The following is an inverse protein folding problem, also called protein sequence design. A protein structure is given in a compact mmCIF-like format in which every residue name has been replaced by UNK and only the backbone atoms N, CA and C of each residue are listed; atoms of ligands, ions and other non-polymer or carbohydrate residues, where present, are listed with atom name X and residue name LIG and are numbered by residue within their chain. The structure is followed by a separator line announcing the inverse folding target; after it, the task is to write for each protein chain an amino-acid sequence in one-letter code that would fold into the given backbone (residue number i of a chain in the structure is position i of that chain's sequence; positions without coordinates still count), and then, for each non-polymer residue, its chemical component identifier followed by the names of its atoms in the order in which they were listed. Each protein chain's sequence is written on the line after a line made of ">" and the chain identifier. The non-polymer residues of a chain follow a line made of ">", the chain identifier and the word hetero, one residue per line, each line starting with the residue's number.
data_IF_103478402108
#
_entry.id   IF_103478402108
#
_cell.length_a   1.000
_cell.length_b   1.000
_cell.length_c   1.000
_cell.angle_alpha   90.00
_cell.angle_beta   90.00
_cell.angle_gamma   90.00
#
_symmetry.space_group_name_H-M   'P 1'
#
loop_
_entity.id
_entity.type
_entity.pdbx_description
1 polymer ?
#
# COMPACT_ATOMS: atom_id res chain seq x y z
N UNK A 1 26.78 -11.74 11.01
CA UNK A 1 25.62 -11.38 10.58
C UNK A 1 24.81 -12.62 11.88
N UNK A 2 24.47 -11.90 12.65
CA UNK A 2 23.97 -13.28 13.58
C UNK A 2 22.53 -13.80 13.26
N UNK A 3 22.15 -15.11 13.38
CA UNK A 3 21.05 -15.77 12.99
C UNK A 3 19.62 -15.31 13.37
N UNK A 4 19.78 -14.81 14.71
CA UNK A 4 18.76 -14.13 15.17
C UNK A 4 18.47 -12.95 14.65
N UNK A 5 19.70 -11.93 13.87
CA UNK A 5 19.30 -10.69 13.15
C UNK A 5 18.46 -11.17 11.59
N UNK A 6 18.62 -12.14 11.39
CA UNK A 6 18.41 -12.69 9.92
C UNK A 6 16.62 -13.22 10.32
N UNK A 7 16.61 -13.88 11.08
CA UNK A 7 15.19 -14.40 11.52
C UNK A 7 14.30 -13.18 11.52
N UNK A 8 14.58 -12.35 12.57
CA UNK A 8 13.72 -11.23 12.66
C UNK A 8 13.30 -10.06 11.60
N UNK A 9 14.89 -9.88 10.57
CA UNK A 9 14.43 -9.69 9.42
C UNK A 9 13.25 -10.05 8.29
N UNK A 10 13.19 -11.94 8.57
CA UNK A 10 12.37 -12.52 7.72
C UNK A 10 11.10 -12.05 8.15
N UNK A 11 10.43 -12.33 9.86
CA UNK A 11 9.83 -11.75 10.39
C UNK A 11 9.12 -10.42 9.87
N UNK A 12 9.64 -9.62 9.80
CA UNK A 12 9.52 -8.57 9.39
C UNK A 12 8.68 -8.54 8.24
N UNK A 13 9.64 -9.31 7.36
CA UNK A 13 9.45 -9.29 5.93
C UNK A 13 8.16 -9.98 5.26
N UNK A 14 7.28 -10.73 6.57
CA UNK A 14 6.28 -11.36 6.34
C UNK A 14 5.36 -10.61 7.00
N UNK A 15 5.52 -9.09 7.51
CA UNK A 15 3.97 -8.37 7.61
C UNK A 15 4.13 -7.72 6.74
N UNK A 16 4.33 -7.77 5.32
CA UNK A 16 4.63 -6.96 4.40
C UNK A 16 4.53 -7.45 2.80
N UNK A 17 5.42 -8.32 2.91
CA UNK A 17 5.39 -9.66 1.88
C UNK A 17 4.98 -10.80 2.44
N UNK A 18 4.08 -11.26 2.76
CA UNK A 18 4.13 -12.91 3.30
C UNK A 18 4.02 -14.36 2.17
N UNK A 19 4.61 -14.57 2.39
CA UNK A 19 4.81 -16.08 1.78
C UNK A 19 3.86 -16.80 2.16
N UNK A 20 3.50 -17.63 1.88
CA UNK A 20 2.60 -19.33 2.52
C UNK A 20 2.89 -19.32 3.81
N UNK A 21 3.84 -19.50 4.02
CA UNK A 21 3.63 -19.41 5.68
C UNK A 21 3.58 -18.07 7.16
N UNK A 22 3.39 -17.09 5.89
CA UNK A 22 2.66 -15.77 6.45
C UNK A 22 1.40 -16.26 7.20
N UNK A 23 0.32 -16.90 6.71
CA UNK A 23 -0.76 -17.20 7.13
C UNK A 23 -0.79 -17.18 8.48
N UNK A 24 0.57 -18.56 9.10
CA UNK A 24 0.29 -19.03 10.73
C UNK A 24 1.00 -18.06 11.90
N UNK A 25 1.89 -16.96 11.24
CA UNK A 25 2.71 -16.16 12.10
C UNK A 25 1.49 -14.41 11.40
N UNK A 26 1.15 -13.95 10.94
CA UNK A 26 0.99 -12.42 10.04
C UNK A 26 -0.81 -12.77 10.15
N UNK A 27 -1.28 -11.75 11.33
CA UNK A 27 -2.90 -11.80 11.47
C UNK A 27 -3.61 -11.02 10.82
N UNK A 28 -2.50 -10.58 9.74
CA UNK A 28 -3.06 -9.44 8.70
C UNK A 28 -2.58 -10.20 7.14
N UNK A 29 -2.33 -11.41 6.94
CA UNK A 29 -1.81 -12.18 6.01
C UNK A 29 -2.89 -12.05 5.19
N UNK A 30 -4.52 -12.01 5.13
CA UNK A 30 -5.40 -11.75 4.00
C UNK A 30 -5.15 -10.50 3.20
N UNK A 31 -5.37 -9.39 3.82
CA UNK A 31 -5.21 -8.56 3.26
C UNK A 31 -3.73 -7.51 2.63
N UNK A 32 -2.50 -8.40 3.40
CA UNK A 32 -1.13 -7.98 2.74
C UNK A 32 -0.90 -8.87 1.73
N UNK A 33 -1.31 -10.01 1.71
CA UNK A 33 -1.36 -10.64 0.63
C UNK A 33 -1.66 -10.67 -0.39
N UNK A 34 -2.95 -10.23 -0.17
CA UNK A 34 -4.27 -9.54 -1.48
C UNK A 34 -3.43 -8.51 -2.12
N UNK A 35 -2.76 -7.16 -1.13
CA UNK A 35 -2.53 -6.33 -1.39
C UNK A 35 -0.96 -6.51 -2.58
N UNK A 36 -0.39 -7.30 -1.86
CA UNK A 36 1.41 -7.57 -2.75
C UNK A 36 0.99 -8.57 -3.73
N UNK A 37 0.25 -9.12 -3.63
CA UNK A 37 -0.36 -9.92 -5.32
C UNK A 37 -0.88 -8.36 -5.88
N UNK A 38 -1.41 -8.03 -5.79
CA UNK A 38 -1.62 -6.65 -6.87
C UNK A 38 -0.70 -5.81 -7.36
N UNK A 39 0.01 -5.43 -6.15
CA UNK A 39 1.75 -5.02 -6.57
C UNK A 39 2.51 -5.36 -8.02
N UNK A 40 2.64 -6.40 -7.37
CA UNK A 40 3.27 -7.49 -8.17
C UNK A 40 3.05 -7.93 -9.36
N UNK A 41 1.96 -7.67 -9.69
CA UNK A 41 1.65 -7.86 -10.78
C UNK A 41 1.25 -6.72 -11.35
N UNK A 42 1.30 -5.51 -11.18
CA UNK A 42 1.38 -4.27 -12.08
C UNK A 42 2.88 -3.26 -11.74
N UNK A 43 3.48 -3.79 -10.70
CA UNK A 43 4.75 -3.47 -10.49
C UNK A 43 5.45 -3.10 -12.00
N UNK A 44 5.95 -4.56 -13.07
CA UNK A 44 6.58 -4.51 -13.87
C UNK A 44 6.07 -3.26 -15.49
N UNK A 45 4.69 -2.23 -14.90
CA UNK A 45 4.62 -1.27 -15.49
C UNK A 45 5.08 -0.38 -15.33
N UNK A 46 6.12 -0.46 -13.94
CA UNK A 46 7.14 0.92 -13.90
C UNK A 46 8.16 0.81 -13.69
N UNK A 47 8.96 1.40 -14.84
CA UNK A 47 9.91 1.26 -14.91
C UNK A 47 10.76 2.80 -15.08
N UNK A 48 12.50 2.51 -15.37
CA UNK A 48 13.11 4.02 -15.37
C UNK A 48 13.27 4.46 -14.12
N UNK A 49 13.05 5.69 -13.57
CA UNK A 49 13.79 6.31 -12.14
C UNK A 49 12.15 6.66 -11.47
N UNK A 50 12.32 6.01 -10.48
CA UNK A 50 11.06 5.58 -9.49
C UNK A 50 11.24 6.28 -8.40
N UNK A 51 10.20 7.22 -7.89
CA UNK A 51 9.95 8.11 -7.06
C UNK A 51 8.87 7.01 -5.98
N UNK A 52 9.16 6.73 -4.44
CA UNK A 52 8.64 5.96 -3.47
C UNK A 52 7.77 6.97 -2.80
N UNK A 53 6.88 7.22 -2.75
CA UNK A 53 6.47 8.03 -2.04
C UNK A 53 5.40 7.59 -1.06
N UNK A 54 6.23 8.30 0.42
CA UNK A 54 5.43 7.48 1.52
C UNK A 54 6.32 6.32 1.47
N UNK A 55 7.82 6.44 1.88
CA UNK A 55 8.12 5.17 1.09
C UNK A 55 8.53 4.56 2.59
N UNK A 56 8.65 4.99 3.58
CA UNK A 56 8.63 4.27 5.04
C UNK A 56 10.24 3.46 5.06
N UNK A 57 10.24 2.31 5.21
CA UNK A 57 11.19 1.21 5.36
C UNK A 57 11.14 0.58 3.97
N UNK A 58 10.39 1.40 2.75
CA UNK A 58 10.42 0.62 1.13
C UNK A 58 10.75 -0.83 1.47
N UNK A 59 9.30 -1.36 1.91
CA UNK A 59 8.77 -2.39 2.06
C UNK A 59 8.24 -3.63 0.96
N UNK A 60 8.05 -2.63 -0.27
CA UNK A 60 8.04 -3.15 -1.70
C UNK A 60 9.24 -3.08 -2.97
N UNK A 61 9.96 -2.18 -1.94
CA UNK A 61 11.48 -2.11 -3.11
C UNK A 61 11.46 -3.35 -3.97
N UNK A 62 11.75 -4.13 -3.75
CA UNK A 62 12.12 -5.34 -4.31
C UNK A 62 11.07 -5.86 -5.42
N UNK A 63 10.33 -5.04 -5.75
CA UNK A 63 9.07 -5.18 -6.91
C UNK A 63 9.52 -4.29 -8.15
N UNK A 64 11.00 -3.30 -7.78
CA UNK A 64 11.19 -2.44 -8.72
C UNK A 64 12.66 -2.97 -8.84
N UNK A 65 12.95 -3.99 -9.00
CA UNK A 65 14.64 -4.26 -9.76
C UNK A 65 14.93 -3.92 -10.53
N UNK A 66 13.91 -4.26 -11.48
CA UNK A 66 13.96 -3.49 -13.33
C UNK A 66 14.12 -1.78 -13.07
N UNK A 67 13.95 -1.13 -12.16
CA UNK A 67 14.00 0.49 -12.17
C UNK A 67 15.60 1.12 -12.87
N UNK A 68 15.73 1.66 -13.14
CA UNK A 68 16.80 2.66 -13.19
C UNK A 68 17.20 2.87 -12.00
N UNK A 69 16.71 3.55 -11.49
CA UNK A 69 16.88 3.89 -9.79
C UNK A 69 15.38 3.56 -8.86
N UNK A 70 15.82 3.98 -7.71
CA UNK A 70 14.48 3.70 -6.94
C UNK A 70 15.02 4.37 -5.74
N UNK A 71 13.79 5.98 -5.78
CA UNK A 71 14.15 7.52 -4.82
C UNK A 71 13.12 7.54 -3.16
N UNK A 72 13.23 6.86 -2.36
CA UNK A 72 12.09 7.31 -1.49
C UNK A 72 12.17 8.86 -0.66
N UNK A 73 11.00 8.99 -0.80
CA UNK A 73 10.46 10.72 -0.09
C UNK A 73 9.99 10.26 1.01
N UNK A 74 9.77 10.93 2.16
CA UNK A 74 8.50 10.87 3.33
C UNK A 74 8.59 12.01 3.88
N UNK A 75 7.77 11.96 5.06
CA UNK A 75 7.25 13.33 5.68
C UNK A 75 8.10 13.57 7.41
N UNK A 76 9.46 14.29 7.74
CA UNK A 76 10.11 14.27 8.88
C UNK A 76 9.09 13.97 9.72
N UNK A 77 7.84 14.17 10.01
CA UNK A 77 6.67 14.16 11.29
C UNK A 77 5.76 13.34 10.39
N UNK A 78 5.30 12.40 11.41
CA UNK A 78 4.28 11.57 10.95
C UNK A 78 4.07 10.72 11.89
N UNK A 79 2.81 9.95 11.79
CA UNK A 79 2.27 8.86 13.29
C UNK A 79 3.68 7.62 13.01
N UNK A 80 4.15 7.58 12.34
CA UNK A 80 5.51 5.98 12.02
C UNK A 80 7.03 6.92 13.04
N UNK A 81 7.02 5.83 14.01
CA UNK A 81 8.82 5.69 14.15
C UNK A 81 9.86 5.67 12.99
N UNK A 82 10.36 6.70 12.96
CA UNK A 82 11.43 6.70 11.61
C UNK A 82 12.84 5.65 11.61
N UNK A 83 12.93 5.40 13.27
CA UNK A 83 14.15 4.31 13.05
C UNK A 83 14.28 3.10 12.29
N UNK A 84 13.49 3.03 11.85
CA UNK A 84 13.79 1.09 10.94
C UNK A 84 13.69 2.11 8.80
N UNK A 85 13.21 3.43 8.78
CA UNK A 85 12.97 3.87 7.57
C UNK A 85 14.15 3.73 6.65
N UNK A 86 13.67 3.72 5.68
CA UNK A 86 15.17 4.19 4.45
C UNK A 86 14.53 5.47 3.61
N UNK A 87 14.42 6.50 4.17
CA UNK A 87 14.21 7.68 3.56
C UNK A 87 15.40 8.31 2.80
N UNK A 88 15.23 8.72 1.46
CA UNK A 88 16.51 9.25 0.76
C UNK A 88 16.00 11.11 0.77
N UNK A 89 15.13 11.40 1.19
CA UNK A 89 14.44 12.81 1.24
C UNK A 89 13.75 12.94 2.04
N UNK A 90 13.60 13.84 2.76
CA UNK A 90 12.48 14.89 3.51
C UNK A 90 11.59 15.70 2.66
N UNK A 91 10.34 15.54 3.14
CA UNK A 91 9.73 16.81 2.49
C UNK A 91 9.16 17.76 3.12
N UNK A 92 8.73 19.10 3.51
CA UNK A 92 7.55 19.85 4.52
C UNK A 92 6.21 19.23 4.32
N UNK A 93 5.88 18.53 3.63
CA UNK A 93 4.17 18.16 3.41
C UNK A 93 3.56 18.66 2.57
N UNK A 94 3.76 19.50 1.71
CA UNK A 94 3.69 20.33 0.74
C UNK A 94 4.11 20.47 -0.94
N UNK A 95 5.84 21.04 -0.61
CA UNK A 95 6.20 21.10 -1.95
C UNK A 95 7.40 19.57 -1.91
N UNK A 96 7.08 18.71 -3.29
CA UNK A 96 8.57 17.82 -3.19
C UNK A 96 9.81 18.77 -3.87
N UNK A 97 11.25 18.03 -3.03
CA UNK A 97 12.59 18.34 -3.37
C UNK A 97 12.70 18.09 -4.61
N UNK A 98 11.82 17.96 -5.67
CA UNK A 98 12.49 17.57 -6.91
C UNK A 98 11.94 18.83 -8.14
N UNK A 99 12.70 18.70 -9.47
CA UNK A 99 12.50 19.44 -10.04
C UNK A 99 11.35 18.62 -11.30
N UNK A 100 10.86 19.43 -12.06
CA UNK A 100 9.11 18.86 -12.97
C UNK A 100 10.28 18.13 -13.71
N UNK A 101 8.76 17.14 -14.00
CA UNK A 101 8.95 15.81 -14.90
C UNK A 101 10.69 15.24 -14.75
N UNK A 102 10.46 14.76 -13.43
CA UNK A 102 12.38 13.82 -12.61
C UNK A 102 12.05 12.38 -13.35
N UNK A 103 10.78 11.94 -12.80
CA UNK A 103 10.48 10.55 -12.54
C UNK A 103 9.48 9.97 -13.38
N UNK A 104 10.04 8.66 -14.15
CA UNK A 104 9.24 8.23 -15.14
C UNK A 104 8.43 7.71 -14.82
N UNK A 105 8.29 6.74 -13.32
CA UNK A 105 6.97 6.43 -12.30
C UNK A 105 7.31 7.05 -11.11
N UNK A 106 6.24 7.00 -10.31
CA UNK A 106 5.58 7.26 -9.43
C UNK A 106 5.07 6.08 -8.57
N UNK A 107 5.31 5.62 -6.96
CA UNK A 107 4.70 4.79 -6.62
C UNK A 107 4.24 5.68 -5.28
N UNK A 108 3.33 4.79 -4.48
CA UNK A 108 3.02 4.98 -3.12
C UNK A 108 2.06 4.43 -2.70
N UNK A 109 2.39 3.76 -1.29
CA UNK A 109 1.52 2.59 -0.89
C UNK A 109 0.71 3.19 0.23
N UNK A 110 -0.45 2.86 1.05
CA UNK A 110 -1.36 3.18 1.88
C UNK A 110 -0.22 4.39 2.99
N UNK A 111 -0.68 5.62 1.73
CA UNK A 111 -0.13 6.42 2.46
C UNK A 111 -0.64 7.71 2.36
N UNK A 112 -1.87 7.64 1.45
CA UNK A 112 -2.49 9.01 0.26
C UNK A 112 -3.57 9.27 2.38
N UNK A 113 -4.72 8.21 2.54
CA UNK A 113 -5.11 7.87 3.58
C UNK A 113 -4.59 9.09 4.90
N UNK A 114 -3.06 9.44 4.92
CA UNK A 114 -2.71 9.83 5.73
C UNK A 114 -2.62 11.46 5.34
N UNK A 115 -2.79 11.99 4.29
CA UNK A 115 -2.53 12.82 3.35
C UNK A 115 -3.91 14.02 3.87
N UNK A 116 -4.06 15.18 4.80
CA UNK A 116 -4.72 15.78 4.90
C UNK A 116 -5.42 17.10 3.61
N UNK A 117 -4.63 16.91 2.37
CA UNK A 117 -4.91 17.76 1.16
C UNK A 117 -4.39 16.92 -0.05
N UNK A 118 -5.30 15.81 -0.12
CA UNK A 118 -4.51 14.80 -0.95
C UNK A 118 -4.91 15.79 -2.84
N UNK A 119 -5.27 16.67 -2.89
CA UNK A 119 -5.41 16.97 -3.82
C UNK A 119 -3.78 18.21 -4.35
N UNK A 120 -3.60 18.41 -3.52
CA UNK A 120 -2.39 19.30 -3.49
C UNK A 120 -1.28 18.01 -3.99
N UNK A 121 -0.85 16.90 -2.81
CA UNK A 121 0.11 16.64 -2.97
C UNK A 121 0.01 15.63 -4.47
N UNK A 122 -1.34 15.04 -4.57
CA UNK A 122 -1.01 14.94 -6.30
C UNK A 122 -0.66 15.52 -7.09
N UNK A 123 -0.88 16.75 -7.28
CA UNK A 123 -0.62 18.08 -7.99
C UNK A 123 1.05 17.87 -8.20
N UNK A 124 1.66 17.71 -6.68
CA UNK A 124 3.08 17.43 -6.78
C UNK A 124 3.55 16.10 -7.32
N UNK A 125 3.37 15.18 -6.86
CA UNK A 125 3.22 14.10 -7.74
C UNK A 125 3.61 14.04 -9.22
N UNK A 126 2.24 14.44 -9.58
CA UNK A 126 2.09 14.84 -10.86
C UNK A 126 2.96 15.58 -11.96
N UNK A 127 3.37 16.84 -11.08
CA UNK A 127 4.86 17.74 -11.31
C UNK A 127 5.40 16.88 -11.44
N UNK A 128 6.27 16.69 -10.55
CA UNK A 128 7.74 15.76 -10.93
C UNK A 128 7.43 14.26 -11.74
N UNK A 129 6.41 13.77 -12.33
CA UNK A 129 6.61 12.98 -13.11
C UNK A 129 6.52 13.18 -14.64
N UNK A 130 6.93 12.44 -15.11
CA UNK A 130 7.03 12.99 -16.72
C UNK A 130 5.57 12.90 -17.26
N UNK A 131 5.69 13.51 -18.49
CA UNK A 131 4.43 13.35 -19.73
C UNK A 131 4.09 11.93 -19.94
N UNK A 132 3.16 11.17 -19.72
CA UNK A 132 3.06 9.64 -20.11
C UNK A 132 3.65 8.92 -18.98
N UNK A 133 4.41 9.42 -17.73
CA UNK A 133 4.67 8.20 -16.88
C UNK A 133 3.97 8.08 -16.09
N UNK A 134 4.18 7.03 -15.11
CA UNK A 134 2.84 5.62 -14.37
C UNK A 134 2.74 6.29 -13.25
N UNK A 135 1.56 6.05 -12.57
CA UNK A 135 1.27 6.04 -10.91
C UNK A 135 1.27 4.81 -10.80
N UNK A 136 1.31 4.05 -9.48
CA UNK A 136 0.97 2.91 -8.92
C UNK A 136 0.93 3.76 -7.22
N UNK A 137 -0.07 3.36 -6.83
CA UNK A 137 -0.58 3.87 -5.61
C UNK A 137 -1.87 2.31 -4.89
N UNK A 138 -1.69 2.37 -3.88
CA UNK A 138 -2.55 1.89 -2.86
C UNK A 138 -3.27 2.74 -2.22
N UNK A 139 -4.77 2.77 -1.64
CA UNK A 139 -4.98 3.00 -0.08
C UNK A 139 -5.88 2.29 0.69
N UNK A 140 -6.40 2.28 1.58
CA UNK A 140 -7.16 1.29 2.28
C UNK A 140 -9.09 1.52 1.77
N UNK A 141 -9.94 1.06 1.73
CA UNK A 141 -11.37 1.59 2.03
C UNK A 141 -11.57 0.77 3.25
N UNK A 142 -11.63 -0.18 3.65
CA UNK A 142 -11.72 -0.77 4.66
C UNK A 142 -10.50 -1.07 6.17
N UNK A 143 -10.30 -0.50 6.84
CA UNK A 143 -9.43 -0.71 8.10
C UNK A 143 -10.23 0.56 8.86
N UNK A 144 -9.33 0.27 10.27
CA UNK A 144 -9.81 0.87 11.51
C UNK A 144 -8.56 2.09 11.60
N UNK A 145 -8.94 3.20 12.44
CA UNK A 145 -7.95 3.83 12.62
C UNK A 145 -6.34 3.76 13.25
N UNK A 146 -5.64 4.18 12.35
CA UNK A 146 -4.34 3.32 12.48
C UNK A 146 -3.34 5.27 12.57
N UNK A 147 -2.11 5.10 13.19
CA UNK A 147 -1.14 6.55 13.35
C UNK A 147 -2.01 8.00 13.59
N UNK A 148 -2.74 7.85 14.67
CA UNK A 148 -4.11 8.66 15.32
C UNK A 148 -2.17 9.64 15.58
N UNK A 149 -2.84 11.02 15.82
CA UNK A 149 -3.90 11.70 14.80
C UNK A 149 -3.86 11.79 13.37
N UNK A 150 -3.03 11.01 12.46
CA UNK A 150 -2.49 11.48 10.93
C UNK A 150 -3.95 10.77 9.96
N UNK A 151 -4.43 9.99 10.71
CA UNK A 151 -5.53 9.08 9.54
C UNK A 151 -6.77 9.72 9.19
N UNK A 152 -6.82 10.33 7.64
CA UNK A 152 -7.53 11.78 7.04
C UNK A 152 -8.36 11.77 6.67
N UNK A 153 -8.74 9.98 5.74
CA UNK A 153 -9.60 9.39 4.70
C UNK A 153 -9.57 7.94 4.34
N UNK A 154 -10.37 7.41 3.75
CA UNK A 154 -10.74 6.07 3.26
C UNK A 154 -11.17 6.53 2.29
N UNK A 155 -11.09 5.68 1.03
CA UNK A 155 -11.76 6.14 -0.26
C UNK A 155 -12.23 4.90 -0.91
N UNK A 156 -13.29 5.40 -1.48
CA UNK A 156 -13.99 4.23 -2.23
C UNK A 156 -13.09 4.16 -4.03
N UNK A 157 -13.69 3.11 -4.81
CA UNK A 157 -13.14 3.19 -5.59
C UNK A 157 -13.54 4.32 -6.73
N UNK A 158 -14.77 4.61 -6.48
CA UNK A 158 -15.10 6.36 -7.75
C UNK A 158 -14.56 7.31 -6.98
N UNK A 159 -14.53 7.82 -5.91
CA UNK A 159 -13.85 8.87 -5.16
C UNK A 159 -12.18 8.51 -5.43
N UNK A 160 -11.09 7.49 -5.09
CA UNK A 160 -10.23 7.57 -5.45
C UNK A 160 -9.49 8.03 -7.64
N UNK A 161 -10.85 7.36 -8.25
CA UNK A 161 -10.63 7.45 -9.41
C UNK A 161 -11.24 9.03 -9.80
N UNK A 162 -11.67 9.68 -8.89
CA UNK A 162 -12.27 11.07 -9.28
C UNK A 162 -11.08 12.28 -8.54
N UNK A 163 -10.42 11.66 -7.67
CA UNK A 163 -9.05 12.88 -7.36
C UNK A 163 -7.85 12.55 -8.05
N UNK A 164 -7.67 10.93 -8.99
CA UNK A 164 -6.68 10.98 -9.72
C UNK A 164 -6.65 11.58 -10.89
N UNK A 165 -7.97 11.51 -11.81
CA UNK A 165 -8.74 12.15 -13.11
C UNK A 165 -8.11 13.35 -12.87
N UNK A 166 -8.73 14.12 -11.35
CA UNK A 166 -8.47 15.63 -11.17
C UNK A 166 -7.38 15.95 -11.07
N UNK A 167 -6.50 15.27 -10.58
CA UNK A 167 -5.39 15.63 -10.27
C UNK A 167 -4.13 15.27 -11.55
N UNK A 168 -4.94 15.05 -12.85
CA UNK A 168 -4.43 14.76 -14.61
C UNK A 168 -3.81 13.19 -14.95
N UNK A 169 -4.39 12.51 -14.10
CA UNK A 169 -4.35 11.23 -13.89
C UNK A 169 -4.99 10.36 -15.64
N UNK A 170 -4.81 9.27 -15.57
CA UNK A 170 -5.50 8.26 -16.64
C UNK A 170 -5.58 7.25 -16.06
N UNK A 171 -6.70 6.84 -15.56
CA UNK A 171 -6.73 5.45 -14.70
C UNK A 171 -6.80 4.09 -15.69
N UNK A 172 -5.68 3.88 -15.85
CA UNK A 172 -5.34 2.64 -16.74
C UNK A 172 -6.06 0.87 -16.35
N UNK A 173 -5.50 1.04 -14.73
CA UNK A 173 -6.18 -0.39 -14.05
C UNK A 173 -6.54 -0.15 -12.65
N UNK A 174 -7.58 -0.12 -12.08
CA UNK A 174 -8.46 0.05 -11.13
C UNK A 174 -8.32 -1.46 -10.38
N UNK A 175 -8.15 -2.02 -9.22
CA UNK A 175 -8.07 -2.99 -8.71
C UNK A 175 -8.25 -3.25 -7.23
N UNK A 176 -9.61 -4.37 -6.57
CA UNK A 176 -10.09 -4.18 -5.68
C UNK A 176 -9.51 -5.48 -4.69
N UNK A 177 -8.86 -5.14 -3.40
CA UNK A 177 -7.88 -6.20 -3.05
C UNK A 177 -8.39 -7.82 -2.97
N UNK A 178 -9.30 -7.26 -2.14
CA UNK A 178 -10.12 -8.66 -1.27
C UNK A 178 -11.56 -8.75 -1.78
N UNK A 179 -12.02 -9.64 -1.92
CA UNK A 179 -13.74 -10.27 -2.02
C UNK A 179 -14.52 -9.59 -0.76
N UNK A 180 -15.65 -9.67 -0.89
CA UNK A 180 -16.41 -9.00 0.73
C UNK A 180 -16.18 -10.22 1.34
N UNK A 181 -15.91 -11.56 0.86
CA UNK A 181 -16.72 -12.69 2.54
C UNK A 181 -14.52 -12.59 3.34
N UNK A 182 -14.06 -12.36 2.12
CA UNK A 182 -12.55 -11.81 2.66
C UNK A 182 -12.37 -11.04 3.42
N UNK A 183 -12.73 -9.81 2.96
CA UNK A 183 -12.60 -8.38 4.16
C UNK A 183 -13.26 -8.72 5.35
N UNK A 184 -14.55 -9.47 5.21
CA UNK A 184 -15.23 -9.84 6.74
C UNK A 184 -14.39 -10.50 7.39
N UNK A 185 -13.77 -11.30 7.13
CA UNK A 185 -12.54 -12.67 7.76
C UNK A 185 -11.90 -11.43 8.29
N UNK A 186 -11.19 -11.04 7.30
CA UNK A 186 -9.55 -9.49 7.76
C UNK A 186 -10.51 -9.32 9.05
N UNK A 187 -11.37 -8.56 9.03
CA UNK A 187 -11.98 -7.53 10.11
C UNK A 187 -12.32 -8.35 11.58
N UNK A 188 -12.73 -9.61 11.30
CA UNK A 188 -13.05 -10.28 12.53
C UNK A 188 -11.42 -10.55 13.00
N UNK A 189 -10.70 -11.22 12.37
CA UNK A 189 -9.10 -11.55 12.68
C UNK A 189 -8.75 -10.28 13.35
N UNK A 190 -8.58 -9.14 12.99
CA UNK A 190 -8.34 -7.82 13.31
C UNK A 190 -8.93 -7.47 14.65
N UNK A 191 -10.21 -7.17 15.02
CA UNK A 191 -10.76 -7.13 16.29
C UNK A 191 -10.25 -8.20 17.23
N UNK A 192 -10.49 -9.88 16.70
CA UNK A 192 -9.64 -10.83 17.84
C UNK A 192 -8.40 -10.66 18.22
N UNK A 193 -7.17 -10.16 17.28
CA UNK A 193 -5.97 -10.12 17.18
C UNK A 193 -5.63 -8.58 18.05
N UNK A 194 -6.72 -7.72 17.81
CA UNK A 194 -6.05 -6.25 18.76
C UNK A 194 -6.92 -6.04 20.16
N UNK A 195 -8.03 -6.69 20.26
CA UNK A 195 -9.11 -6.40 21.03
C UNK A 195 -9.27 -7.72 21.85
N UNK A 196 -9.10 -8.91 21.43
CA UNK A 196 -9.89 -9.86 22.56
C UNK A 196 -8.34 -10.91 23.01
N UNK A 197 -7.26 -11.33 22.04
CA UNK A 197 -6.31 -11.68 22.11
C UNK A 197 -4.81 -11.09 23.38
N UNK A 198 -4.19 -11.49 24.29
CA UNK A 198 -3.33 -10.97 24.68
C UNK A 198 -2.05 -10.06 23.53
N UNK A 199 -1.64 -9.08 23.88
CA UNK A 199 -1.27 -7.72 23.69
C UNK A 199 0.65 -8.64 22.97
N UNK A 200 0.99 -9.15 24.24
CA UNK A 200 2.51 -10.24 23.96
C UNK A 200 3.00 -11.36 24.44
N UNK A 201 3.74 -11.79 24.51
CA UNK A 201 4.02 -12.99 24.73
C UNK A 201 3.51 -14.72 24.04
N UNK A 202 3.86 -15.57 24.88
CA UNK A 202 3.68 -17.51 24.56
C UNK A 202 2.19 -17.00 24.53
N UNK A 203 1.20 -16.57 25.01
CA UNK A 203 -0.44 -17.03 24.63
C UNK A 203 -0.55 -16.18 23.44
N UNK A 204 -0.07 -15.26 23.36
CA UNK A 204 -0.46 -14.21 21.88
C UNK A 204 0.04 -15.05 20.58
N UNK A 205 1.04 -16.28 20.74
CA UNK A 205 1.19 -16.74 19.82
C UNK A 205 0.33 -18.03 19.51
N UNK A 206 0.29 -18.76 20.78
CA UNK A 206 -0.82 -19.58 21.00
C UNK A 206 -2.00 -19.19 20.12
N UNK A 207 -2.23 -17.98 20.87
CA UNK A 207 -4.20 -17.62 19.60
C UNK A 207 -3.82 -18.03 18.51
N UNK A 208 -2.50 -16.82 17.97
CA UNK A 208 -2.49 -17.09 16.37
C UNK A 208 -2.38 -18.08 15.53
N UNK A 209 -1.71 -19.19 16.25
CA UNK A 209 -1.78 -20.69 15.84
C UNK A 209 -3.14 -21.61 16.26
N UNK A 210 -3.74 -21.50 17.11
CA UNK A 210 -5.04 -21.73 17.46
C UNK A 210 -6.22 -21.34 16.93
N UNK A 211 -6.61 -19.85 16.69
CA UNK A 211 -7.49 -19.34 16.36
C UNK A 211 -7.50 -18.41 14.96
N UNK A 212 -6.25 -17.77 14.90
CA UNK A 212 -6.29 -16.80 13.39
C UNK A 212 -5.81 -17.83 12.56
N UNK A 213 -5.34 -18.56 12.53
CA UNK A 213 -4.52 -19.82 11.50
C UNK A 213 -5.81 -20.53 10.80
N UNK A 214 -6.79 -21.52 11.87
CA UNK A 214 -7.61 -21.67 11.26
C UNK A 214 -8.78 -21.14 11.02
N UNK A 215 -9.06 -19.54 11.41
CA UNK A 215 -10.03 -18.51 10.62
C UNK A 215 -10.07 -18.20 9.45
N UNK A 216 -8.09 -18.09 9.04
CA UNK A 216 -7.43 -17.80 8.06
C UNK A 216 -7.50 -18.66 6.78
N UNK A 217 -7.64 -20.21 7.20
CA UNK A 217 -7.60 -20.86 6.56
C UNK A 217 -9.12 -21.35 5.96
N UNK A 218 -10.12 -21.69 6.57
CA UNK A 218 -11.62 -21.84 6.36
C UNK A 218 -12.01 -20.53 5.39
N UNK A 219 -11.61 -19.36 5.58
CA UNK A 219 -11.60 -18.36 5.22
C UNK A 219 -11.24 -18.42 3.50
N UNK A 220 -9.94 -18.77 3.50
CA UNK A 220 -9.43 -19.02 1.98
C UNK A 220 -9.97 -19.87 1.27
N UNK A 221 -10.44 -21.38 2.20
CA UNK A 221 -11.08 -22.62 1.60
C UNK A 221 -12.57 -22.03 0.86
N UNK A 222 -13.14 -21.34 2.41
CA UNK A 222 -14.93 -21.39 1.62
C UNK A 222 -14.73 -20.02 0.48
N UNK A 223 -13.86 -19.16 0.57
CA UNK A 223 -13.67 -17.90 -0.61
C UNK A 223 -13.35 -18.58 -2.28
N UNK A 224 -12.81 -19.79 -1.93
CA UNK A 224 -13.17 -20.47 -3.13
C UNK A 224 -14.75 -21.08 -3.57
N UNK A 225 -15.16 -21.24 -3.01
CA UNK A 225 -16.88 -21.72 -3.49
C UNK A 225 -17.74 -20.83 -3.03
N UNK A 226 -17.72 -19.48 -2.37
CA UNK A 226 -18.54 -17.92 -2.07
C UNK A 226 -18.78 -17.74 -3.20
N UNK A 227 -19.85 -16.88 -3.62
CA UNK A 227 -19.66 -15.94 -5.03
C UNK A 227 -18.67 -14.86 -4.74
N UNK A 228 -18.06 -14.29 -5.63
CA UNK A 228 -17.02 -13.62 -5.42
C UNK A 228 -17.52 -12.28 -5.82
N UNK A 229 -17.57 -10.88 -4.36
CA UNK A 229 -18.28 -10.25 -4.57
C UNK A 229 -16.94 -8.89 -4.25
N UNK A 230 -16.85 -7.80 -4.81
CA UNK A 230 -15.88 -6.67 -4.53
C UNK A 230 -16.81 -5.20 -4.50
N UNK A 231 -17.83 -5.35 -3.52
CA UNK A 231 -18.39 -3.96 -3.36
C UNK A 231 -17.62 -3.73 -2.06
N UNK A 232 -17.34 -4.30 -1.05
CA UNK A 232 -16.29 -4.73 -0.07
C UNK A 232 -15.68 -5.13 0.29
N UNK A 233 -14.26 -4.02 0.21
CA UNK A 233 -13.32 -4.53 -0.08
C UNK A 233 -12.06 -4.00 1.29
N UNK A 234 -10.89 -4.66 1.71
CA UNK A 234 -9.50 -4.04 2.41
C UNK A 234 -8.88 -2.48 1.57
N UNK A 235 -8.68 -2.80 0.45
CA UNK A 235 -7.63 -1.96 -0.55
C UNK A 235 -7.64 -1.91 -1.93
N UNK A 236 -7.65 -1.06 -2.51
CA UNK A 236 -7.40 -0.40 -3.52
C UNK A 236 -6.40 -0.30 -4.39
N UNK A 237 -5.92 -0.95 -5.32
CA UNK A 237 -4.97 -0.45 -6.40
C UNK A 237 -5.35 0.15 -7.44
N UNK A 238 -4.38 1.44 -7.68
CA UNK A 238 -4.96 1.85 -9.00
C UNK A 238 -3.29 1.83 -9.51
N UNK A 239 -3.09 1.33 -10.82
CA UNK A 239 -2.23 2.23 -12.17
C UNK A 239 -2.54 2.87 -12.84
N UNK A 240 -1.84 4.40 -12.71
CA UNK A 240 -2.73 5.62 -13.49
C UNK A 240 -1.52 6.21 -14.60
N UNK A 241 -1.75 6.43 -15.17
CA UNK A 241 -0.95 7.63 -16.02
C UNK A 241 -0.96 8.76 -16.67
N UNK A 242 0.28 9.45 -16.43
CA UNK A 242 -0.03 10.99 -16.16
C UNK A 242 -0.79 11.40 -17.83
N UNK A 243 -2.22 12.21 -17.65
CA UNK A 243 -2.37 12.54 -19.14
C UNK A 243 -1.57 13.34 -19.83
N UNK A 244 -1.31 13.44 -20.70
CA UNK A 244 -0.63 14.12 -22.17
C UNK A 244 -1.01 15.14 -21.88
N UNK A 245 -0.51 16.43 -22.16
CA UNK A 245 -0.60 17.59 -22.43
C UNK A 245 -1.82 17.75 -23.72
N UNK A 246 -2.97 17.82 -24.21
CA UNK A 246 -3.86 18.12 -25.01
C UNK A 246 -2.76 19.25 -25.95
N UNK A 247 -2.42 17.99 -27.40
CA UNK A 247 -1.05 19.37 -28.61
C UNK A 247 -2.14 20.06 -28.94
N UNK A 248 -1.85 21.53 -28.90
CA UNK A 248 -2.13 22.13 -29.23
C UNK A 248 -2.23 22.37 -30.46
N UNK A 249 -3.55 22.15 -30.92
CA UNK A 249 -4.15 22.07 -32.53
C UNK A 249 -3.83 23.27 -32.70
N UNK A 250 -2.80 24.07 -33.37
CA UNK A 250 -2.46 25.13 -34.23
C UNK A 250 -3.75 25.49 -35.29
N UNK A 251 -4.49 25.54 -35.35
CA UNK A 251 -5.63 26.54 -36.02
C UNK A 251 -5.20 27.53 -36.77
#
# INVERSE_FOLDING_TARGET
>A
MDWLSSVAARLRRELFVPSALGILINPFHITRNALYRNLRQLAPSIRGDVLDFGCGSKPYASLFASASSYCGVDIQTSGHDHQESKVDYFYDGQTLPFDNARYDGVVSFETLEHIFNPSRILSEINRVTKDGGHLLISVPFVWDEHEVPYDCARYTSFGLRHILESAGYDIVELRKTTTYFMTIAQMLIAYLHQYVFPRRGFFRHACQLLFIFPISAVAYLLNTLLPKRYDFFCDCVVLARKSRPAKAVLL
#
